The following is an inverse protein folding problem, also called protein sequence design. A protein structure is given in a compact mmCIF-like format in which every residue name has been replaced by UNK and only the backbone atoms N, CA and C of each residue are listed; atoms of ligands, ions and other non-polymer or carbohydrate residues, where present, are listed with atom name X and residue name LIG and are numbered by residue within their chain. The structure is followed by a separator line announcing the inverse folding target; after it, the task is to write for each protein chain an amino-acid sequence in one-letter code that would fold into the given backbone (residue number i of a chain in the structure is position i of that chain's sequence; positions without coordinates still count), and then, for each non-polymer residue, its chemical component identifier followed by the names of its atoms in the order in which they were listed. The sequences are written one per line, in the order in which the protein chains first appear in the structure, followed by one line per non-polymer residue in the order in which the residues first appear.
data_IF_347346374739
#
_entry.id   IF_347346374739
#
_cell.length_a   1.000
_cell.length_b   1.000
_cell.length_c   1.000
_cell.angle_alpha   90.00
_cell.angle_beta   90.00
_cell.angle_gamma   90.00
#
_symmetry.space_group_name_H-M   'P 1'
#
loop_
_entity.id
_entity.type
_entity.pdbx_description
1 polymer ?
#
# COMPACT_ATOMS: atom_id res chain seq x y z
N UNK A 1 73.81 2.04 -7.79
CA UNK A 1 72.85 1.75 -8.37
C UNK A 1 71.89 1.05 -7.30
N UNK A 2 71.04 1.76 -6.59
CA UNK A 2 70.47 1.08 -4.93
C UNK A 2 69.01 0.38 -6.07
N UNK A 3 68.89 -1.17 -5.86
CA UNK A 3 68.10 -2.02 -6.53
C UNK A 3 66.70 -2.14 -5.45
N UNK A 4 65.75 -1.35 -5.08
CA UNK A 4 64.07 -1.79 -4.41
C UNK A 4 63.93 -2.42 -4.67
N UNK A 5 63.61 -3.97 -3.51
CA UNK A 5 63.08 -4.72 -4.13
C UNK A 5 61.94 -4.84 -3.20
N UNK A 6 60.80 -5.17 -3.81
CA UNK A 6 59.59 -5.26 -3.03
C UNK A 6 58.84 -6.92 -2.78
N UNK A 7 58.75 -7.21 -1.75
CA UNK A 7 58.85 -8.00 -1.42
C UNK A 7 56.60 -8.28 -1.30
N UNK A 8 55.96 -9.06 -2.33
CA UNK A 8 54.41 -8.78 -1.89
C UNK A 8 54.33 -10.51 -0.96
N UNK A 9 54.00 -10.37 0.50
CA UNK A 9 53.44 -11.38 1.20
C UNK A 9 52.55 -11.68 0.76
N UNK A 10 51.83 -12.91 0.09
CA UNK A 10 50.92 -13.67 -0.43
C UNK A 10 50.51 -14.02 1.01
N UNK A 11 49.37 -13.64 1.47
CA UNK A 11 49.09 -13.98 2.72
C UNK A 11 47.95 -15.25 2.62
N UNK A 12 48.06 -16.71 2.58
CA UNK A 12 47.40 -17.72 2.22
C UNK A 12 47.20 -18.27 3.35
N UNK A 13 47.03 -17.56 4.34
CA UNK A 13 46.27 -18.31 5.58
C UNK A 13 44.92 -18.51 4.99
N UNK A 14 44.39 -19.37 5.35
CA UNK A 14 42.82 -19.67 5.11
C UNK A 14 42.55 -18.26 6.93
N UNK A 15 41.07 -17.87 6.40
CA UNK A 15 40.48 -16.98 7.32
C UNK A 15 39.50 -17.91 8.50
N UNK A 16 40.49 -18.38 9.62
CA UNK A 16 39.84 -18.68 10.63
C UNK A 16 39.19 -17.99 11.50
N UNK A 17 38.03 -18.02 11.94
CA UNK A 17 36.89 -17.50 13.03
C UNK A 17 37.66 -16.68 14.47
N UNK A 18 37.51 -16.25 14.45
CA UNK A 18 38.04 -15.64 16.34
C UNK A 18 38.17 -16.73 17.37
N UNK A 19 38.79 -17.23 18.31
CA UNK A 19 38.63 -17.81 19.50
C UNK A 19 37.35 -17.58 19.87
N UNK A 20 37.35 -16.07 20.14
CA UNK A 20 36.17 -15.15 21.21
C UNK A 20 35.25 -16.00 20.74
N UNK A 21 34.84 -16.56 19.55
CA UNK A 21 33.63 -16.51 18.52
C UNK A 21 32.77 -15.79 18.53
N UNK A 22 32.80 -14.29 18.62
CA UNK A 22 32.23 -13.54 17.89
C UNK A 22 33.15 -12.87 16.81
N UNK A 23 32.24 -12.54 15.60
CA UNK A 23 33.01 -12.34 14.59
C UNK A 23 32.48 -10.66 14.00
N UNK A 24 33.61 -9.88 13.82
CA UNK A 24 33.48 -8.64 13.82
C UNK A 24 33.98 -8.51 12.22
N UNK A 25 33.13 -7.28 11.38
CA UNK A 25 33.31 -6.99 10.36
C UNK A 25 33.46 -5.51 10.48
N UNK A 26 34.54 -4.67 9.95
CA UNK A 26 34.88 -3.43 10.79
C UNK A 26 34.88 -2.93 11.95
N UNK A 27 34.95 -3.78 12.95
CA UNK A 27 34.97 -3.57 14.22
C UNK A 27 35.70 -4.96 15.00
N UNK A 28 36.69 -4.46 15.77
CA UNK A 28 37.19 -5.29 16.64
C UNK A 28 36.78 -5.48 17.95
N UNK A 29 35.79 -4.65 18.18
CA UNK A 29 34.85 -5.19 19.80
C UNK A 29 33.57 -5.39 19.37
N UNK A 30 33.13 -6.43 18.59
CA UNK A 30 31.84 -6.76 18.63
C UNK A 30 31.12 -7.05 19.73
N UNK A 31 29.76 -6.55 19.45
CA UNK A 31 28.85 -7.00 20.88
C UNK A 31 27.71 -7.80 20.56
N UNK A 32 27.97 -8.38 19.83
CA UNK A 32 27.25 -9.52 19.45
C UNK A 32 28.03 -10.59 18.98
N UNK A 33 27.35 -12.15 18.41
CA UNK A 33 27.89 -13.23 18.13
C UNK A 33 28.30 -13.06 16.32
N UNK A 34 27.66 -12.24 15.28
CA UNK A 34 28.06 -11.43 14.27
C UNK A 34 27.69 -9.84 14.22
N UNK A 35 28.59 -9.15 13.45
CA UNK A 35 28.68 -7.44 14.01
C UNK A 35 29.35 -6.87 12.62
N UNK A 36 28.26 -6.57 11.93
CA UNK A 36 29.06 -5.57 10.87
C UNK A 36 28.70 -4.37 10.82
N UNK A 37 30.38 -3.22 10.91
CA UNK A 37 30.12 -1.85 10.84
C UNK A 37 30.45 -1.66 10.00
N UNK A 38 29.31 -1.00 8.69
CA UNK A 38 29.37 -0.64 7.31
C UNK A 38 28.71 -1.28 6.35
N UNK A 39 28.93 -1.02 4.93
CA UNK A 39 28.09 -1.56 4.14
C UNK A 39 28.13 -3.51 4.11
N UNK A 40 26.90 -4.16 3.67
CA UNK A 40 27.06 -5.28 3.60
C UNK A 40 26.76 -5.70 2.28
N UNK A 41 26.77 -6.76 1.43
CA UNK A 41 26.37 -7.24 0.27
C UNK A 41 25.85 -8.44 0.68
N UNK A 42 24.95 -8.89 0.12
CA UNK A 42 24.58 -10.81 -0.33
C UNK A 42 23.76 -10.92 -1.30
N UNK A 43 24.95 -11.14 -2.39
CA UNK A 43 24.44 -11.70 -3.50
C UNK A 43 23.15 -13.05 -3.63
N UNK A 44 23.01 -14.03 -2.66
CA UNK A 44 21.93 -14.50 -2.25
C UNK A 44 20.77 -14.61 -1.79
N UNK A 45 20.27 -15.26 -0.99
CA UNK A 45 18.82 -15.01 0.20
C UNK A 45 19.51 -14.71 0.79
N UNK A 46 18.48 -13.98 1.68
CA UNK A 46 18.64 -13.81 3.22
C UNK A 46 17.42 -14.22 3.91
N UNK A 47 17.74 -15.11 4.76
CA UNK A 47 16.80 -15.63 5.70
C UNK A 47 16.82 -15.03 7.11
N UNK A 48 15.77 -14.57 7.93
CA UNK A 48 15.79 -14.06 9.14
C UNK A 48 14.60 -14.64 10.02
N UNK A 49 15.25 -15.26 10.96
CA UNK A 49 14.28 -16.44 11.61
C UNK A 49 13.05 -15.71 12.43
N UNK A 50 13.82 -14.70 13.03
CA UNK A 50 12.78 -13.75 14.03
C UNK A 50 12.37 -12.21 13.46
N UNK A 51 13.25 -11.65 14.06
CA UNK A 51 12.82 -10.20 13.75
C UNK A 51 13.77 -9.33 12.79
N UNK A 52 13.56 -9.04 11.76
CA UNK A 52 14.10 -7.43 10.91
C UNK A 52 13.74 -6.51 11.08
N UNK A 53 14.37 -5.29 12.14
CA UNK A 53 14.41 -3.85 12.33
C UNK A 53 15.54 -3.11 11.52
N UNK A 54 15.00 -1.98 10.34
CA UNK A 54 15.29 -1.12 9.87
C UNK A 54 15.41 -0.16 10.26
N UNK A 55 15.89 0.37 11.00
CA UNK A 55 16.15 1.84 11.37
C UNK A 55 15.90 3.20 10.61
N UNK A 56 16.28 3.16 9.22
CA UNK A 56 15.81 4.09 8.25
C UNK A 56 15.19 4.04 7.36
N UNK A 57 15.98 3.38 6.41
CA UNK A 57 14.72 2.64 4.76
C UNK A 57 15.26 1.58 4.51
N UNK A 58 13.52 0.50 4.31
CA UNK A 58 13.59 -0.83 3.38
C UNK A 58 13.25 -0.51 1.74
N UNK A 59 14.07 -0.65 0.46
CA UNK A 59 13.70 -0.97 -0.27
C UNK A 59 13.61 -2.42 -1.07
N UNK A 60 12.07 -2.48 -1.73
CA UNK A 60 11.87 -3.84 -2.22
C UNK A 60 11.48 -3.30 -3.84
N UNK A 61 12.84 -3.70 -4.52
CA UNK A 61 12.12 -3.57 -6.31
C UNK A 61 11.00 -4.67 -6.30
N UNK A 62 10.74 -5.84 -5.66
CA UNK A 62 10.06 -6.57 -6.64
C UNK A 62 8.75 -6.47 -5.52
N UNK A 63 8.61 -8.20 -5.16
CA UNK A 63 7.13 -8.26 -4.37
C UNK A 63 7.35 -8.64 -2.55
N UNK A 64 6.79 -7.54 -1.92
CA UNK A 64 6.62 -7.56 -0.80
C UNK A 64 5.41 -8.57 -0.19
N UNK A 65 5.87 -10.06 0.60
CA UNK A 65 4.35 -10.71 0.82
C UNK A 65 4.43 -10.47 2.38
N UNK A 66 3.36 -10.18 3.12
CA UNK A 66 3.12 -10.14 4.23
C UNK A 66 2.17 -11.10 4.71
N UNK A 67 2.55 -12.33 5.58
CA UNK A 67 1.38 -13.32 5.42
C UNK A 67 0.85 -13.09 7.19
N UNK A 68 0.53 -11.98 7.61
CA UNK A 68 0.15 -11.60 9.04
C UNK A 68 -0.24 -9.90 8.69
N UNK A 69 -0.26 -9.23 9.60
CA UNK A 69 -0.78 -7.81 9.57
C UNK A 69 0.52 -7.41 9.14
N UNK A 70 -0.19 -5.88 7.96
CA UNK A 70 1.16 -4.58 7.95
C UNK A 70 0.36 -3.46 7.95
N UNK A 71 1.14 -3.04 8.97
CA UNK A 71 0.94 -1.81 9.53
C UNK A 71 1.83 -0.63 8.67
N UNK A 72 0.72 0.30 8.69
CA UNK A 72 1.53 1.84 7.95
C UNK A 72 1.47 2.55 8.54
N UNK A 73 2.35 3.42 9.24
CA UNK A 73 2.38 4.46 10.61
C UNK A 73 1.94 5.72 9.94
N UNK A 74 2.39 5.98 8.74
CA UNK A 74 2.07 7.28 7.66
C UNK A 74 1.05 7.31 6.87
N UNK A 75 1.58 7.41 5.64
CA UNK A 75 1.10 7.27 4.67
C UNK A 75 1.13 5.83 3.79
N UNK A 76 0.14 5.18 3.34
CA UNK A 76 0.70 4.69 2.11
C UNK A 76 -0.02 5.21 1.06
N UNK A 77 0.80 4.98 -0.16
CA UNK A 77 0.59 5.24 -1.80
C UNK A 77 0.44 3.66 -2.64
N UNK A 78 -0.57 3.71 -2.86
CA UNK A 78 -1.28 2.57 -3.71
C UNK A 78 -1.77 2.71 -4.80
N UNK A 79 -1.21 2.06 -5.95
CA UNK A 79 -2.11 2.45 -7.64
C UNK A 79 -2.36 1.69 -8.01
N UNK A 80 -2.73 0.42 -7.59
CA UNK A 80 -3.49 -0.95 -8.34
C UNK A 80 -3.44 -1.72 -7.28
N UNK A 81 -4.39 -2.12 -6.32
CA UNK A 81 -5.07 -2.51 -5.42
C UNK A 81 -6.35 -3.39 -5.50
N UNK A 82 -6.25 -4.96 -4.78
CA UNK A 82 -7.74 -5.68 -5.05
C UNK A 82 -7.80 -5.94 -3.31
N UNK A 83 -8.90 -5.87 -2.56
CA UNK A 83 -9.23 -6.38 -1.36
C UNK A 83 -10.00 -7.42 -1.55
N UNK A 84 -9.40 -8.62 -1.04
CA UNK A 84 -10.80 -9.62 -1.43
C UNK A 84 -11.44 -9.67 -0.30
N UNK A 85 -11.72 -9.01 0.36
CA UNK A 85 -12.69 -8.93 1.39
C UNK A 85 -13.02 -7.51 1.73
N UNK A 86 -13.37 -6.95 2.81
CA UNK A 86 -13.77 -5.51 3.33
C UNK A 86 -12.47 -4.44 3.36
N UNK A 87 -12.78 -3.65 2.37
CA UNK A 87 -11.82 -2.38 3.10
C UNK A 87 -12.26 -1.39 4.02
N UNK A 88 -11.75 -1.31 5.23
CA UNK A 88 -13.21 -0.48 6.72
C UNK A 88 -11.73 0.93 6.44
N UNK A 89 -12.50 2.08 5.90
CA UNK A 89 -11.86 3.06 6.32
C UNK A 89 -12.57 3.86 7.02
N UNK A 90 -12.17 4.63 8.00
CA UNK A 90 -12.41 5.56 9.12
C UNK A 90 -12.64 6.89 9.14
N UNK A 91 -11.83 7.41 7.72
CA UNK A 91 -12.27 8.67 7.29
C UNK A 91 -11.66 8.78 5.90
N UNK A 92 -12.41 9.49 4.94
CA UNK A 92 -11.79 9.53 3.02
C UNK A 92 -11.79 10.87 3.44
N UNK A 93 -10.31 11.50 3.10
CA UNK A 93 -10.29 12.48 2.52
C UNK A 93 -9.64 13.23 1.53
N UNK A 94 -10.34 12.90 0.44
CA UNK A 94 -9.87 12.64 -0.57
C UNK A 94 -10.30 14.11 -1.69
N UNK A 95 -8.86 14.92 -1.94
CA UNK A 95 -8.47 15.81 -3.01
C UNK A 95 -8.60 14.97 -4.37
N UNK A 96 -10.70 14.19 -5.00
CA UNK A 96 -10.37 13.73 -6.53
C UNK A 96 -10.06 14.90 -7.40
N UNK A 97 -9.21 14.28 -8.18
CA UNK A 97 -8.77 14.75 -9.65
C UNK A 97 -9.95 14.62 -10.38
N UNK A 98 -10.70 13.44 -10.32
CA UNK A 98 -11.53 13.21 -11.35
C UNK A 98 -12.80 12.40 -10.69
N UNK A 99 -13.09 11.39 -9.86
CA UNK A 99 -14.32 10.85 -9.10
C UNK A 99 -14.06 9.85 -8.09
N UNK A 100 -14.95 9.77 -7.11
CA UNK A 100 -14.92 8.42 -6.50
C UNK A 100 -15.80 7.51 -6.82
N UNK A 101 -15.10 6.71 -7.71
CA UNK A 101 -15.86 5.69 -9.11
C UNK A 101 -16.01 4.05 -8.48
N UNK A 102 -17.47 4.21 -8.03
CA UNK A 102 -17.63 2.41 -7.42
C UNK A 102 -18.22 2.09 -8.39
N UNK A 103 -17.66 0.74 -8.36
CA UNK A 103 -18.52 -0.17 -9.70
C UNK A 103 -18.37 -1.58 -9.12
N UNK A 104 -19.55 -1.95 -8.54
CA UNK A 104 -19.68 -3.18 -8.12
C UNK A 104 -21.59 -3.72 -7.88
N UNK A 105 -21.93 -4.38 -7.70
CA UNK A 105 -23.09 -5.40 -7.22
C UNK A 105 -23.35 -4.96 -6.14
N UNK A 106 -22.67 -4.50 -5.33
CA UNK A 106 -22.70 -4.11 -3.70
C UNK A 106 -23.34 -2.96 -3.48
N UNK A 107 -24.75 -3.02 -2.67
CA UNK A 107 -25.91 -2.06 -2.23
C UNK A 107 -24.84 -1.04 -1.81
N UNK A 108 -24.46 0.23 -1.83
CA UNK A 108 -24.08 1.24 -0.97
C UNK A 108 -25.26 1.72 0.42
N UNK A 109 -25.55 0.93 1.30
CA UNK A 109 -26.22 0.97 2.10
C UNK A 109 -26.36 2.59 2.47
N UNK A 110 -26.92 3.35 1.70
CA UNK A 110 -26.99 4.82 2.38
C UNK A 110 -27.92 5.06 3.33
N UNK A 111 -26.99 5.16 4.97
CA UNK A 111 -27.77 5.84 5.80
C UNK A 111 -27.69 7.22 6.35
N UNK A 112 -26.55 7.68 5.64
CA UNK A 112 -26.43 9.30 5.15
C UNK A 112 -26.21 9.87 4.39
N UNK A 113 -26.21 11.20 3.83
CA UNK A 113 -26.24 12.13 2.87
C UNK A 113 -24.67 11.86 2.25
N UNK A 114 -24.85 12.56 1.37
CA UNK A 114 -23.22 12.69 0.03
C UNK A 114 -23.10 14.55 -0.16
N UNK A 115 -22.38 15.21 1.22
CA UNK A 115 -22.42 16.46 0.71
C UNK A 115 -21.02 17.23 -0.07
N UNK A 116 -21.66 17.56 -1.18
CA UNK A 116 -20.76 18.08 -2.55
C UNK A 116 -20.67 19.35 -1.81
N UNK A 117 -19.63 19.64 -1.14
CA UNK A 117 -18.96 21.21 -0.64
C UNK A 117 -18.18 21.61 -1.83
N UNK A 118 -18.18 22.19 -2.70
CA UNK A 118 -17.57 23.42 -3.39
C UNK A 118 -18.79 24.76 -4.09
N UNK A 119 -19.29 24.98 -3.26
CA UNK A 119 -19.69 26.66 -3.81
C UNK A 119 -19.76 27.67 -2.59
N UNK A 120 -19.31 28.65 -2.54
CA UNK A 120 -19.59 29.53 -1.54
C UNK A 120 -20.84 29.58 -0.86
N UNK A 121 -21.63 29.24 -0.87
CA UNK A 121 -23.08 28.52 -0.07
C UNK A 121 -22.87 26.86 -0.25
N UNK A 122 -23.02 26.57 1.09
CA UNK A 122 -23.29 24.56 1.10
C UNK A 122 -25.04 24.64 0.25
N UNK A 123 -24.86 24.26 -0.47
CA UNK A 123 -26.19 23.35 -1.30
C UNK A 123 -26.25 21.86 -0.90
N UNK A 124 -27.50 21.69 0.07
CA UNK A 124 -27.89 20.70 0.36
C UNK A 124 -28.05 20.02 -0.80
N UNK A 125 -27.96 19.12 -0.95
CA UNK A 125 -28.53 18.11 -2.55
C UNK A 125 -28.89 16.78 -1.47
N UNK A 126 -29.96 16.42 -1.39
CA UNK A 126 -30.61 15.27 -0.57
C UNK A 126 -31.29 14.55 -1.68
N UNK A 127 -30.01 13.86 -2.54
CA UNK A 127 -30.88 12.62 -3.16
C UNK A 127 -31.26 11.95 -1.99
N UNK A 128 -32.67 11.23 -2.50
CA UNK A 128 -33.44 10.69 -1.59
C UNK A 128 -34.03 9.27 -2.24
N UNK A 129 -33.43 9.16 -3.25
CA UNK A 129 -33.33 7.96 -4.33
C UNK A 129 -32.74 7.43 -5.59
N UNK A 130 -32.43 6.34 -5.20
CA UNK A 130 -31.28 6.01 -6.46
C UNK A 130 -31.75 4.98 -7.56
N UNK A 131 -31.80 5.11 -8.89
CA UNK A 131 -32.16 3.62 -9.84
C UNK A 131 -31.18 2.88 -9.43
N UNK A 132 -31.59 1.99 -10.05
CA UNK A 132 -30.59 0.41 -10.33
C UNK A 132 -31.18 -0.01 -11.36
N UNK A 133 -29.89 -0.46 -12.42
CA UNK A 133 -30.31 -0.34 -13.60
C UNK A 133 -30.64 -2.27 -13.67
N UNK A 134 -31.95 -2.36 -13.81
CA UNK A 134 -32.25 -3.73 -13.86
C UNK A 134 -32.17 -3.96 -15.56
N UNK A 135 -31.15 -5.28 -15.96
CA UNK A 135 -30.84 -6.06 -17.31
C UNK A 135 -32.47 -6.58 -17.74
N UNK A 136 -33.14 -5.96 -18.94
CA UNK A 136 -34.00 -6.63 -19.60
C UNK A 136 -34.09 -8.42 -19.05
N UNK A 137 -34.97 -8.91 -18.86
CA UNK A 137 -35.33 -10.51 -18.80
C UNK A 137 -34.71 -10.88 -20.01
N UNK A 138 -33.80 -11.83 -20.35
CA UNK A 138 -33.56 -12.59 -21.77
C UNK A 138 -34.81 -12.79 -22.29
N UNK A 139 -34.39 -12.46 -23.86
CA UNK A 139 -35.49 -12.57 -24.51
C UNK A 139 -36.74 -11.11 -25.49
N UNK A 140 -36.19 -10.47 -23.72
CA UNK A 140 -37.46 -9.12 -23.97
C UNK A 140 -36.82 -8.01 -24.90
N UNK A 141 -37.44 -7.94 -26.20
CA UNK A 141 -36.83 -6.71 -26.99
C UNK A 141 -36.96 -5.54 -26.16
N UNK A 142 -35.94 -4.32 -26.24
CA UNK A 142 -35.59 -3.05 -25.81
C UNK A 142 -36.93 -2.28 -25.99
N UNK A 143 -37.22 -2.00 -26.82
CA UNK A 143 -38.87 -1.47 -27.08
C UNK A 143 -40.06 -1.89 -26.62
N UNK A 144 -39.83 -3.18 -26.08
CA UNK A 144 -41.12 -3.53 -25.11
C UNK A 144 -41.01 -3.31 -23.66
N UNK A 145 -39.50 -3.33 -22.96
CA UNK A 145 -39.11 -3.11 -22.02
C UNK A 145 -39.61 -2.14 -21.79
N UNK A 146 -40.48 -1.75 -20.93
CA UNK A 146 -41.07 -0.63 -19.23
C UNK A 146 -39.83 -0.40 -18.28
N UNK A 147 -39.58 0.68 -18.52
CA UNK A 147 -38.44 1.37 -16.95
C UNK A 147 -39.40 0.96 -16.21
N UNK A 148 -39.18 0.50 -14.83
CA UNK A 148 -40.15 0.02 -13.91
C UNK A 148 -40.85 1.63 -13.21
N UNK A 149 -41.64 2.24 -13.40
CA UNK A 149 -41.84 3.66 -13.40
C UNK A 149 -41.03 4.23 -11.55
N UNK A 150 -40.98 5.93 -11.75
CA UNK A 150 -41.05 6.22 -10.56
C UNK A 150 -40.66 8.27 -11.30
N UNK A 151 -42.31 8.66 -10.90
CA UNK A 151 -42.25 10.00 -11.25
C UNK A 151 -41.14 10.97 -10.49
N UNK A 152 -40.33 11.17 -11.19
CA UNK A 152 -39.23 12.24 -10.58
C UNK A 152 -39.67 13.78 -9.83
N UNK A 153 -40.10 14.05 -8.94
CA UNK A 153 -40.54 15.72 -8.30
C UNK A 153 -39.04 15.54 -7.69
N UNK A 154 -38.04 17.02 -8.60
CA UNK A 154 -37.45 17.47 -8.26
C UNK A 154 -37.63 18.46 -7.22
N UNK A 155 -37.35 18.88 -6.06
CA UNK A 155 -37.53 19.88 -4.94
C UNK A 155 -36.28 20.83 -4.96
N UNK A 156 -35.47 21.40 -5.80
CA UNK A 156 -34.23 22.40 -5.06
C UNK A 156 -34.78 23.20 -4.23
N UNK A 157 -34.55 22.95 -2.78
CA UNK A 157 -35.09 23.90 -1.79
C UNK A 157 -33.69 24.51 -1.64
N UNK A 158 -33.11 25.44 -2.01
CA UNK A 158 -32.26 26.47 -1.68
C UNK A 158 -32.57 27.22 -0.21
N UNK A 159 -31.96 26.65 0.53
CA UNK A 159 -31.80 27.11 1.89
C UNK A 159 -31.38 28.59 1.98
N UNK A 160 -31.99 30.23 1.92
CA UNK A 160 -31.43 31.12 2.14
C UNK A 160 -30.76 31.30 3.58
#
# INVERSE_FOLDING_TARGET
MSIFTFSAISQNLPNTLPDTGFVGVGTNNPTCNFQVIGQSQISGNLTVDSSLTISDSARIDNNLRVNGHLFVGKNAYITDTTFSNVLRVNRITAKLGDSLVYIGDSSIPFHRTILLRQAPLPILILITEAWVLERPPEGMPFNLWQWGGLVLQTEIILLR
#
